data_IF_521993798488
#
_entry.id   IF_521993798488
#
_cell.length_a   1.000
_cell.length_b   1.000
_cell.length_c   1.000
_cell.angle_alpha   90.00
_cell.angle_beta   90.00
_cell.angle_gamma   90.00
#
_symmetry.space_group_name_H-M   'P 1'
#
loop_
_entity.id
_entity.type
_entity.pdbx_description
1 polymer ?
#
# COMPACT_ATOMS: atom_id res chain seq x y z
N UNK A 1 -11.60 -6.53 1.57
CA UNK A 1 -10.72 -6.29 0.56
C UNK A 1 -9.53 -5.88 1.86
N UNK A 2 -8.80 -5.76 1.47
CA UNK A 2 -7.72 -5.13 2.50
C UNK A 2 -6.99 -4.51 2.19
N UNK A 3 -7.25 -3.25 3.20
CA UNK A 3 -6.52 -1.84 2.60
C UNK A 3 -4.80 -1.82 2.86
N UNK A 4 -4.09 -0.86 1.95
CA UNK A 4 -2.88 -1.27 2.13
C UNK A 4 -2.49 0.26 2.86
N UNK A 5 -2.71 1.00 2.18
CA UNK A 5 -2.08 2.49 2.77
C UNK A 5 -2.63 2.83 4.07
N UNK A 6 -3.74 2.74 4.40
CA UNK A 6 -5.08 3.56 5.09
C UNK A 6 -5.71 2.54 6.05
N UNK A 7 -6.39 2.61 7.09
CA UNK A 7 -7.60 2.69 7.94
C UNK A 7 -8.68 3.16 7.57
N UNK A 8 -9.51 2.66 7.77
CA UNK A 8 -11.02 3.18 8.20
C UNK A 8 -11.07 4.11 9.36
N UNK A 9 -10.51 3.95 10.54
CA UNK A 9 -10.37 5.04 11.49
C UNK A 9 -9.47 6.20 11.37
N UNK A 10 -8.68 6.42 10.12
CA UNK A 10 -7.87 7.01 9.92
C UNK A 10 -8.75 8.05 8.69
N UNK A 11 -9.55 7.33 8.61
CA UNK A 11 -10.29 8.16 7.73
C UNK A 11 -11.30 8.89 8.55
N UNK A 12 -11.82 8.22 9.33
CA UNK A 12 -12.57 8.63 10.32
C UNK A 12 -11.90 10.35 10.95
N UNK A 13 -11.10 10.28 11.94
CA UNK A 13 -10.03 10.86 12.21
C UNK A 13 -9.88 12.57 11.36
N UNK A 14 -9.54 11.98 9.96
CA UNK A 14 -9.59 13.09 9.55
C UNK A 14 -10.74 14.18 9.07
N UNK A 15 -12.21 13.37 8.79
CA UNK A 15 -12.80 14.02 8.51
C UNK A 15 -13.75 14.71 9.56
N UNK A 16 -13.45 14.16 10.79
CA UNK A 16 -13.70 14.65 12.30
C UNK A 16 -14.72 14.17 12.99
N UNK A 17 -15.08 12.26 12.39
CA UNK A 17 -16.48 11.64 12.76
C UNK A 17 -15.42 11.06 14.28
N UNK A 18 -15.94 11.04 15.39
CA UNK A 18 -15.59 10.38 16.46
C UNK A 18 -13.99 9.71 16.59
N UNK A 19 -13.50 9.95 17.71
CA UNK A 19 -12.37 9.07 17.56
C UNK A 19 -12.29 7.92 18.38
N UNK A 20 -13.45 7.05 18.47
CA UNK A 20 -13.70 5.83 19.29
C UNK A 20 -14.60 5.10 18.45
N UNK A 21 -14.54 4.93 16.98
CA UNK A 21 -15.48 4.07 16.77
C UNK A 21 -14.74 2.90 16.06
N UNK A 22 -15.33 1.86 16.43
CA UNK A 22 -14.95 0.41 16.21
C UNK A 22 -15.01 0.10 14.91
N UNK A 23 -16.12 0.46 14.18
CA UNK A 23 -16.68 0.46 12.88
C UNK A 23 -17.36 1.40 12.31
N UNK A 24 -17.51 1.89 11.15
CA UNK A 24 -18.50 2.75 10.54
C UNK A 24 -20.16 2.56 10.75
N UNK A 25 -20.01 1.28 10.27
CA UNK A 25 -21.60 0.63 10.92
C UNK A 25 -21.76 0.86 12.24
N UNK A 26 -21.14 0.32 13.56
CA UNK A 26 -21.63 0.31 14.51
C UNK A 26 -20.43 1.04 15.44
N UNK A 27 -21.21 1.76 16.19
CA UNK A 27 -20.50 2.82 17.14
C UNK A 27 -19.97 1.74 18.39
N UNK A 28 -19.31 2.19 19.26
CA UNK A 28 -18.77 1.20 19.96
C UNK A 28 -19.45 1.38 21.27
N UNK A 29 -19.87 0.39 21.75
CA UNK A 29 -21.47 -0.25 22.70
C UNK A 29 -21.00 0.66 23.96
N UNK A 30 -21.89 1.40 24.13
CA UNK A 30 -21.51 2.19 25.58
C UNK A 30 -21.85 1.63 26.39
N UNK A 31 -20.81 1.61 27.63
CA UNK A 31 -20.51 1.00 28.81
C UNK A 31 -21.84 1.45 29.84
N UNK A 32 -22.86 1.03 29.99
CA UNK A 32 -23.77 1.30 30.87
C UNK A 32 -24.25 2.95 30.99
N UNK A 33 -24.72 2.98 29.98
CA UNK A 33 -25.44 4.56 29.97
C UNK A 33 -26.68 4.42 30.88
N UNK A 34 -26.55 5.89 31.38
CA UNK A 34 -27.38 6.24 32.55
C UNK A 34 -28.99 6.66 31.95
N UNK A 35 -29.51 5.58 31.31
CA UNK A 35 -31.14 6.02 30.78
C UNK A 35 -31.33 7.12 32.15
N UNK A 36 -31.59 6.75 33.15
CA UNK A 36 -32.46 7.61 34.07
C UNK A 36 -33.26 6.81 35.52
N UNK A 37 -33.65 7.29 36.36
CA UNK A 37 -34.34 6.50 37.32
C UNK A 37 -35.74 6.62 37.26
N UNK A 38 -36.08 5.03 37.87
CA UNK A 38 -37.87 5.28 37.60
C UNK A 38 -38.39 5.83 39.24
N UNK A 39 -39.60 5.82 38.54
CA UNK A 39 -40.54 6.71 40.04
C UNK A 39 -41.66 5.58 40.14
N UNK A 40 -41.43 4.53 40.08
CA UNK A 40 -42.86 3.53 40.18
C UNK A 40 -44.24 3.87 39.49
N UNK A 41 -44.01 5.00 38.32
CA UNK A 41 -45.24 4.99 37.65
C UNK A 41 -44.38 5.43 35.97
N UNK A 42 -43.21 5.77 35.69
CA UNK A 42 -42.64 6.57 34.74
C UNK A 42 -42.54 5.27 33.71
N UNK A 43 -43.17 5.33 32.43
CA UNK A 43 -42.98 4.05 32.01
C UNK A 43 -42.47 4.74 30.23
N UNK A 44 -41.96 6.06 30.43
CA UNK A 44 -41.25 5.97 29.11
C UNK A 44 -39.54 6.49 29.71
N UNK A 45 -38.92 6.63 28.50
CA UNK A 45 -37.52 6.54 28.76
C UNK A 45 -36.54 6.54 26.99
N UNK A 46 -35.57 7.61 27.27
CA UNK A 46 -34.74 7.76 25.87
C UNK A 46 -33.68 7.38 26.16
N UNK A 47 -33.13 6.59 24.88
CA UNK A 47 -31.60 6.47 24.80
C UNK A 47 -30.66 7.53 24.32
N UNK A 48 -29.32 8.06 24.74
CA UNK A 48 -29.25 9.09 24.24
C UNK A 48 -28.74 9.14 22.67
N UNK A 49 -28.72 7.73 22.01
CA UNK A 49 -28.77 7.42 20.45
C UNK A 49 -30.18 7.19 19.94
N UNK A 50 -29.89 7.07 18.98
CA UNK A 50 -30.75 6.26 17.63
C UNK A 50 -30.60 5.46 16.83
N UNK A 51 -31.21 4.89 15.77
CA UNK A 51 -30.54 3.88 14.87
C UNK A 51 -30.09 2.84 15.81
N UNK A 52 -30.59 2.05 16.48
CA UNK A 52 -30.01 1.09 17.57
C UNK A 52 -30.00 -0.15 17.03
N UNK A 53 -29.17 -0.85 17.08
CA UNK A 53 -28.65 -1.74 16.01
C UNK A 53 -29.56 -3.38 16.73
N UNK A 54 -30.43 -4.01 15.94
CA UNK A 54 -31.28 -5.42 16.70
C UNK A 54 -30.64 -6.55 17.05
N UNK A 55 -31.10 -7.08 18.12
CA UNK A 55 -30.16 -7.97 19.31
C UNK A 55 -28.73 -7.64 19.72
N UNK A 56 -28.60 -6.07 19.89
CA UNK A 56 -27.24 -5.27 20.48
C UNK A 56 -27.76 -4.57 21.89
N UNK A 57 -28.40 -5.19 22.12
CA UNK A 57 -28.89 -4.21 23.25
C UNK A 57 -29.75 -4.73 24.52
N UNK A 58 -28.98 -4.08 25.64
CA UNK A 58 -29.74 -5.04 26.91
C UNK A 58 -29.88 -3.74 28.06
N UNK A 59 -30.81 -3.60 28.98
CA UNK A 59 -31.56 -2.75 29.59
C UNK A 59 -30.97 -3.18 31.13
N UNK A 60 -30.81 -2.40 32.04
CA UNK A 60 -30.91 -3.05 33.48
C UNK A 60 -31.06 -2.19 34.34
N UNK A 61 -32.15 -2.68 35.41
CA UNK A 61 -32.28 -1.93 35.90
C UNK A 61 -31.65 -2.60 37.53
N UNK A 62 -31.28 -1.72 37.68
CA UNK A 62 -30.43 -1.70 39.40
C UNK A 62 -29.12 -2.94 38.78
N UNK A 63 -28.94 -3.08 37.91
CA UNK A 63 -27.72 -3.84 37.72
C UNK A 63 -28.38 -5.55 37.55
N UNK A 64 -29.55 -5.25 37.23
CA UNK A 64 -29.83 -6.34 36.82
C UNK A 64 -31.08 -6.61 35.14
N UNK A 65 -30.20 -7.56 34.36
CA UNK A 65 -30.82 -7.77 32.94
C UNK A 65 -32.66 -7.30 33.28
N UNK A 66 -33.04 -6.82 32.58
CA UNK A 66 -34.28 -6.68 32.08
C UNK A 66 -35.15 -7.37 30.87
N UNK A 67 -35.44 -8.43 30.63
CA UNK A 67 -35.98 -9.27 29.66
C UNK A 67 -37.12 -7.64 28.45
N UNK A 68 -36.54 -8.66 27.18
CA UNK A 68 -37.18 -7.46 26.21
C UNK A 68 -38.59 -8.06 25.78
N UNK A 69 -39.51 -7.25 25.19
CA UNK A 69 -40.90 -7.54 25.09
C UNK A 69 -41.80 -8.02 26.55
N UNK A 70 -41.07 -8.37 27.52
CA UNK A 70 -41.58 -8.86 28.89
C UNK A 70 -41.62 -7.85 29.91
N UNK A 71 -40.52 -7.23 29.78
CA UNK A 71 -40.54 -6.27 30.87
C UNK A 71 -40.56 -4.13 30.05
N UNK A 72 -39.99 -4.57 28.95
CA UNK A 72 -39.87 -3.51 27.73
C UNK A 72 -40.34 -3.55 26.62
N UNK A 73 -40.30 -2.66 25.68
CA UNK A 73 -40.35 -2.69 24.32
C UNK A 73 -39.62 -1.46 24.00
N UNK A 74 -38.26 -1.29 23.13
CA UNK A 74 -37.50 -0.66 22.95
C UNK A 74 -37.56 -0.40 21.08
N UNK A 75 -38.49 0.74 20.68
CA UNK A 75 -38.11 1.36 19.32
C UNK A 75 -36.47 1.92 19.07
N UNK A 76 -35.96 0.66 18.00
CA UNK A 76 -34.56 0.72 17.30
C UNK A 76 -34.25 2.12 16.83
N UNK A 77 -35.34 2.39 15.95
CA UNK A 77 -35.46 3.63 14.89
C UNK A 77 -35.06 4.84 15.93
N UNK A 78 -35.58 5.25 17.00
CA UNK A 78 -36.13 6.88 17.96
C UNK A 78 -35.48 6.38 19.55
N UNK A 79 -34.71 5.72 19.51
CA UNK A 79 -34.63 4.62 21.28
C UNK A 79 -35.19 5.04 22.18
N UNK A 80 -36.48 4.89 21.87
CA UNK A 80 -37.82 5.16 22.96
C UNK A 80 -38.12 3.90 23.42
N UNK A 81 -37.61 4.31 24.44
CA UNK A 81 -38.02 2.32 25.72
C UNK A 81 -39.05 2.91 26.11
N UNK A 82 -40.11 2.28 26.03
CA UNK A 82 -41.58 1.69 26.73
C UNK A 82 -41.85 0.78 28.20
N UNK A 83 -41.55 1.06 29.25
CA UNK A 83 -41.71 -0.24 30.04
C UNK A 83 -43.35 -0.70 30.39
N UNK A 84 -43.19 -2.06 30.41
CA UNK A 84 -44.56 -2.77 30.40
C UNK A 84 -44.93 -2.76 31.92
N UNK A 85 -46.07 -3.22 32.04
CA UNK A 85 -46.32 -3.52 34.12
C UNK A 85 -45.29 -3.58 34.62
N UNK A 86 -44.90 -5.07 34.30
CA UNK A 86 -43.28 -5.97 34.54
C UNK A 86 -42.41 -5.33 35.03
N UNK A 87 -41.95 -4.28 33.77
CA UNK A 87 -40.70 -3.18 34.17
C UNK A 87 -40.84 -2.33 35.01
N UNK A 88 -41.97 -1.83 35.05
CA UNK A 88 -42.20 -0.40 35.57
C UNK A 88 -42.10 -1.59 37.18
N UNK A 89 -42.10 -2.30 37.68
CA UNK A 89 -42.25 -2.97 39.20
C UNK A 89 -40.83 -3.63 39.25
N UNK A 90 -40.12 -3.56 38.19
CA UNK A 90 -38.96 -4.27 38.22
C UNK A 90 -37.70 -2.94 38.43
N UNK A 91 -38.44 -1.86 37.84
CA UNK A 91 -37.35 -0.61 38.44
C UNK A 91 -37.77 -0.13 39.00
N UNK A 92 -38.92 0.05 39.48
CA UNK A 92 -39.58 0.89 40.63
C UNK A 92 -39.19 2.49 40.92
N UNK A 93 -37.77 2.40 42.20
CA UNK A 93 -37.32 3.72 42.02
C UNK A 93 -35.44 3.47 41.49
N UNK A 94 -35.24 2.41 41.09
CA UNK A 94 -33.70 2.18 40.65
C UNK A 94 -33.31 3.16 39.59
N UNK A 95 -31.87 2.76 39.33
CA UNK A 95 -31.54 3.48 38.12
C UNK A 95 -31.78 2.97 37.07
N UNK A 96 -32.00 3.51 35.83
CA UNK A 96 -32.11 2.33 34.42
C UNK A 96 -30.58 2.15 33.98
N UNK A 97 -29.92 1.85 33.54
CA UNK A 97 -28.87 1.57 32.53
C UNK A 97 -29.12 0.78 31.05
N UNK A 98 -28.08 1.38 30.11
CA UNK A 98 -28.46 0.66 28.84
C UNK A 98 -27.13 0.10 28.62
N UNK A 99 -27.17 -1.01 27.75
CA UNK A 99 -25.91 -1.17 26.69
C UNK A 99 -26.41 -1.79 25.81
N UNK A 100 -26.15 -0.68 24.33
CA UNK A 100 -26.54 -1.17 23.21
C UNK A 100 -25.41 -0.82 21.79
N UNK A 101 -25.51 -1.40 20.98
CA UNK A 101 -24.62 -1.01 19.75
C UNK A 101 -25.84 -0.39 18.85
N UNK A 102 -25.04 0.77 18.04
CA UNK A 102 -25.73 1.97 17.16
C UNK A 102 -25.31 2.29 16.02
N UNK A 103 -26.04 2.58 14.94
CA UNK A 103 -25.77 2.37 13.55
C UNK A 103 -25.17 3.91 13.08
N UNK A 104 -23.52 4.05 13.39
CA UNK A 104 -22.59 5.95 13.63
C UNK A 104 -23.16 6.00 11.89
N UNK A 105 -23.15 7.32 11.78
CA UNK A 105 -23.37 8.12 10.45
C UNK A 105 -23.93 7.46 9.57
N UNK A 106 -24.35 6.59 9.25
CA UNK A 106 -25.05 5.65 8.25
C UNK A 106 -24.21 5.69 6.67
N UNK A 107 -23.19 5.28 7.00
CA UNK A 107 -22.36 4.88 6.11
C UNK A 107 -21.55 3.21 6.93
N UNK A 108 -21.60 2.61 5.98
CA UNK A 108 -21.32 0.85 6.05
C UNK A 108 -19.56 0.88 5.94
N UNK A 109 -18.87 0.14 6.87
CA UNK A 109 -17.67 -0.30 6.38
C UNK A 109 -17.25 -0.52 5.15
N UNK A 110 -18.38 -1.51 4.59
CA UNK A 110 -18.24 -2.01 3.33
C UNK A 110 -17.74 -0.86 2.07
N UNK A 111 -18.59 0.22 2.52
CA UNK A 111 -18.83 1.45 1.51
C UNK A 111 -17.36 2.48 2.22
N UNK A 112 -17.28 2.43 2.34
CA UNK A 112 -15.88 3.42 3.62
C UNK A 112 -14.38 2.57 3.09
N UNK A 113 -14.74 1.62 2.98
CA UNK A 113 -13.33 0.29 2.11
C UNK A 113 -13.22 0.34 1.07
N UNK A 114 -14.50 0.30 0.30
CA UNK A 114 -14.70 0.56 -1.70
C UNK A 114 -13.97 2.44 -1.82
N UNK A 115 -14.82 2.82 -0.69
CA UNK A 115 -13.91 4.43 -0.83
C UNK A 115 -12.17 4.38 -1.20
N UNK A 116 -11.61 3.62 0.41
CA UNK A 116 -10.38 4.15 0.33
C UNK A 116 -9.74 3.12 -0.20
N UNK A 117 -10.01 1.99 -1.19
CA UNK A 117 -9.85 1.01 -1.97
C UNK A 117 -9.43 1.99 -3.22
N UNK A 118 -10.59 2.82 -4.21
CA UNK A 118 -10.58 3.69 -5.11
C UNK A 118 -9.08 4.61 -4.56
N UNK A 119 -9.27 5.01 -3.66
CA UNK A 119 -8.80 6.38 -3.08
C UNK A 119 -6.88 6.16 -3.55
N UNK A 120 -6.77 4.92 -2.84
CA UNK A 120 -5.65 3.48 -2.99
C UNK A 120 -5.21 3.59 -4.68
N UNK A 121 -5.98 3.19 -4.93
CA UNK A 121 -5.57 3.29 -6.67
C UNK A 121 -5.41 4.84 -7.55
N UNK A 122 -6.19 5.47 -6.98
CA UNK A 122 -5.89 7.03 -7.52
C UNK A 122 -4.28 7.33 -6.94
N UNK A 123 -4.06 7.08 -5.88
CA UNK A 123 -2.61 7.65 -5.46
C UNK A 123 -1.67 7.23 -6.20
N UNK A 124 -1.62 5.33 -6.44
CA UNK A 124 -0.76 4.76 -7.29
C UNK A 124 -0.78 5.14 -9.15
N UNK A 125 -2.10 5.46 -9.23
CA UNK A 125 -2.07 6.12 -10.87
C UNK A 125 -1.54 7.21 -10.83
N UNK A 126 -1.58 8.07 -9.73
CA UNK A 126 -1.13 9.75 -9.95
C UNK A 126 -0.19 9.93 -9.62
N UNK A 127 0.36 9.22 -8.94
CA UNK A 127 2.09 8.66 -8.52
C UNK A 127 3.09 7.76 -9.51
N UNK A 128 2.06 7.12 -10.49
CA UNK A 128 2.64 5.89 -11.25
C UNK A 128 3.67 5.29 -10.29
N UNK A 129 3.43 4.94 -9.33
CA UNK A 129 3.94 4.08 -7.72
C UNK A 129 3.42 3.14 -7.31
N UNK A 130 3.87 2.32 -7.05
CA UNK A 130 2.87 0.86 -6.50
C UNK A 130 3.59 1.01 -5.17
N UNK A 131 3.06 1.12 -4.03
CA UNK A 131 3.44 1.66 -2.34
C UNK A 131 3.26 -0.15 -2.03
N UNK A 132 4.11 -0.66 -1.47
CA UNK A 132 4.20 -2.00 -0.52
C UNK A 132 3.10 -2.07 0.53
N UNK A 133 2.61 -3.14 0.76
CA UNK A 133 1.57 -3.07 2.05
C UNK A 133 2.33 -2.98 3.45
N UNK A 134 2.07 -2.25 4.41
CA UNK A 134 3.16 -2.17 5.45
C UNK A 134 2.53 -3.18 6.50
N UNK A 135 1.93 -4.35 6.07
CA UNK A 135 1.74 -5.56 6.77
C UNK A 135 1.84 -6.94 5.99
N UNK A 136 2.97 -7.14 5.20
CA UNK A 136 3.91 -7.71 4.17
C UNK A 136 5.35 -8.25 5.11
N UNK A 137 5.34 -9.49 5.90
CA UNK A 137 6.39 -9.59 6.25
C UNK A 137 7.76 -10.24 5.75
N UNK A 138 7.26 -10.10 4.40
CA UNK A 138 8.93 -10.24 2.96
C UNK A 138 8.80 -9.02 2.87
N UNK A 139 9.96 -8.38 2.12
CA UNK A 139 9.68 -7.27 0.73
C UNK A 139 8.50 -7.63 -0.26
N UNK A 140 7.85 -6.76 -0.22
CA UNK A 140 6.72 -7.47 -1.88
C UNK A 140 6.77 -6.31 -2.89
N UNK A 141 8.44 -6.31 -2.97
CA UNK A 141 8.91 -5.31 -4.32
C UNK A 141 8.22 -6.15 -6.05
N UNK A 142 7.41 -5.22 -6.59
CA UNK A 142 7.37 -5.48 -7.69
C UNK A 142 8.14 -5.56 -8.86
N UNK A 143 8.35 -6.46 -9.42
CA UNK A 143 9.39 -6.97 -10.52
C UNK A 143 8.87 -5.85 -11.95
N UNK A 144 9.35 -5.14 -12.81
CA UNK A 144 9.28 -4.69 -13.70
C UNK A 144 10.33 -4.90 -15.42
N UNK A 145 9.83 -4.69 -16.38
CA UNK A 145 10.66 -4.89 -17.10
C UNK A 145 10.08 -3.53 -18.09
N UNK A 146 11.27 -2.55 -18.08
CA UNK A 146 11.50 -1.96 -18.73
C UNK A 146 11.94 -1.70 -19.93
N UNK A 147 11.80 -1.17 -21.62
CA UNK A 147 12.84 -1.09 -22.51
C UNK A 147 12.65 0.46 -23.02
N UNK A 148 13.79 0.89 -22.73
CA UNK A 148 14.05 2.32 -23.20
C UNK A 148 14.41 2.27 -24.73
N UNK A 149 14.07 3.49 -25.60
CA UNK A 149 13.50 3.18 -26.83
C UNK A 149 14.91 3.88 -27.38
N UNK A 150 15.70 4.67 -26.35
CA UNK A 150 16.98 5.30 -27.21
C UNK A 150 17.94 6.09 -25.76
N UNK A 151 19.00 5.68 -25.62
CA UNK A 151 20.38 6.26 -25.10
C UNK A 151 20.32 7.11 -26.10
N UNK A 152 20.18 8.63 -25.60
CA UNK A 152 21.37 9.90 -25.80
C UNK A 152 23.00 9.63 -25.79
N UNK A 153 23.14 10.44 -26.38
CA UNK A 153 24.77 10.60 -26.41
C UNK A 153 25.61 10.95 -25.57
N UNK A 154 24.73 11.89 -24.26
CA UNK A 154 25.31 11.80 -23.23
C UNK A 154 24.58 11.39 -21.70
N UNK A 155 23.68 10.45 -22.16
CA UNK A 155 23.08 9.75 -20.71
C UNK A 155 23.94 8.09 -20.15
N UNK A 156 24.41 9.15 -18.94
CA UNK A 156 25.02 8.12 -18.29
C UNK A 156 23.90 7.81 -16.66
N UNK A 157 22.73 7.51 -17.50
CA UNK A 157 21.86 7.22 -16.76
C UNK A 157 20.46 6.87 -17.09
N UNK A 158 19.98 5.66 -16.62
CA UNK A 158 18.56 5.02 -17.08
C UNK A 158 17.45 5.25 -15.88
N UNK A 159 16.36 6.17 -16.10
CA UNK A 159 15.77 6.75 -15.88
C UNK A 159 14.46 5.60 -15.56
N UNK A 160 14.02 5.13 -15.24
CA UNK A 160 12.69 3.95 -14.39
C UNK A 160 11.44 4.86 -14.49
N UNK A 161 10.23 4.43 -15.44
CA UNK A 161 9.17 4.63 -15.07
C UNK A 161 8.58 4.62 -13.44
N UNK A 162 8.83 3.15 -13.01
CA UNK A 162 8.43 2.50 -11.66
C UNK A 162 8.94 3.11 -10.73
N UNK A 163 8.97 4.18 -10.00
CA UNK A 163 9.86 4.24 -8.66
C UNK A 163 9.25 4.00 -7.44
N UNK A 164 10.45 4.15 -6.42
CA UNK A 164 11.98 4.23 -6.60
C UNK A 164 12.39 2.86 -7.13
N UNK A 165 12.95 2.91 -8.15
CA UNK A 165 14.24 1.95 -8.21
C UNK A 165 14.76 1.06 -7.02
N UNK A 166 14.84 -0.71 -6.63
CA UNK A 166 14.87 -0.61 -5.77
C UNK A 166 15.82 -1.63 -6.12
N UNK A 167 17.56 -1.47 -5.85
CA UNK A 167 18.56 -2.71 -6.04
C UNK A 167 18.62 -3.37 -4.76
N UNK A 168 18.28 -4.79 -4.77
CA UNK A 168 18.21 -5.53 -3.42
C UNK A 168 20.03 -5.83 -3.85
N UNK A 169 20.75 -5.32 -2.85
CA UNK A 169 22.37 -5.54 -3.22
C UNK A 169 22.87 -6.17 -2.14
N UNK A 170 24.08 -7.01 -2.19
CA UNK A 170 24.67 -8.10 -1.08
C UNK A 170 25.87 -8.07 -1.58
N UNK A 171 26.55 -9.83 -0.80
CA UNK A 171 27.70 -10.13 -1.24
C UNK A 171 27.71 -11.67 -1.05
N UNK A 172 28.61 -12.13 -1.82
CA UNK A 172 28.66 -13.79 -1.65
C UNK A 172 29.47 -13.97 -0.20
N UNK A 173 28.43 -14.66 0.52
CA UNK A 173 29.52 -15.47 2.03
C UNK A 173 30.34 -16.25 1.87
N UNK A 174 30.48 -16.90 0.21
CA UNK A 174 31.90 -17.71 0.29
C UNK A 174 31.73 -18.18 -1.27
N UNK A 175 32.83 -18.95 -1.55
CA UNK A 175 32.91 -19.20 -2.91
C UNK A 175 31.85 -20.00 -3.57
N UNK A 176 31.08 -19.94 -5.28
CA UNK A 176 30.13 -20.60 -5.61
C UNK A 176 30.61 -20.93 -6.53
N UNK A 177 30.60 -21.88 -6.89
CA UNK A 177 30.47 -23.21 -8.03
C UNK A 177 29.34 -22.83 -9.12
N UNK A 178 29.95 -22.97 -10.50
CA UNK A 178 29.10 -23.27 -11.71
C UNK A 178 27.96 -23.71 -11.72
N UNK A 179 27.88 -25.30 -10.80
CA UNK A 179 26.73 -25.66 -10.58
C UNK A 179 25.68 -25.77 -9.09
N UNK A 180 26.19 -25.07 -8.40
CA UNK A 180 25.46 -24.21 -7.16
C UNK A 180 23.84 -24.24 -7.12
N UNK A 181 23.29 -25.04 -6.43
CA UNK A 181 21.96 -24.63 -6.78
C UNK A 181 20.99 -23.36 -5.11
N UNK A 182 22.02 -23.46 -4.73
CA UNK A 182 22.15 -22.39 -3.80
C UNK A 182 23.15 -21.49 -3.17
N UNK A 183 23.08 -20.21 -3.38
CA UNK A 183 23.66 -19.05 -2.93
C UNK A 183 23.38 -18.58 -1.58
N UNK A 184 25.16 -18.55 -0.33
CA UNK A 184 24.88 -18.24 0.46
C UNK A 184 25.09 -16.46 0.35
N UNK A 185 24.68 -15.54 0.74
CA UNK A 185 24.49 -13.94 1.00
C UNK A 185 25.14 -13.87 2.34
N UNK A 186 25.28 -12.30 2.26
CA UNK A 186 26.17 -12.12 3.94
C UNK A 186 25.34 -12.11 4.83
N UNK A 187 25.75 -12.18 5.90
CA UNK A 187 25.06 -12.53 7.11
C UNK A 187 23.77 -11.25 7.26
N UNK A 188 22.63 -11.76 7.17
CA UNK A 188 21.48 -10.72 8.14
C UNK A 188 21.05 -9.92 6.39
N UNK A 189 21.78 -10.07 5.22
CA UNK A 189 20.75 -9.80 4.10
C UNK A 189 19.66 -10.29 2.88
N UNK A 190 19.39 -11.76 3.68
CA UNK A 190 18.45 -12.42 3.13
C UNK A 190 17.23 -11.99 3.32
N UNK A 191 17.34 -11.42 4.44
CA UNK A 191 15.58 -11.02 4.53
C UNK A 191 15.51 -9.69 3.41
N UNK A 192 16.31 -9.02 2.41
CA UNK A 192 15.92 -8.14 1.72
C UNK A 192 15.31 -8.39 0.37
N UNK A 193 16.00 -9.69 0.24
CA UNK A 193 15.33 -10.22 -0.75
C UNK A 193 13.96 -11.28 -1.12
N UNK A 194 13.19 -10.91 -2.21
CA UNK A 194 11.75 -11.97 -2.51
C UNK A 194 11.81 -12.85 -2.18
N UNK A 195 10.72 -13.75 -2.00
CA UNK A 195 10.77 -15.43 -1.88
C UNK A 195 11.20 -15.62 -2.95
N UNK A 196 10.91 -15.31 -4.53
CA UNK A 196 11.30 -15.71 -5.74
C UNK A 196 12.13 -14.34 -6.19
N UNK A 197 12.96 -14.61 -7.19
CA UNK A 197 13.48 -13.82 -8.01
C UNK A 197 14.95 -13.69 -9.15
N UNK A 198 15.25 -12.65 -9.51
CA UNK A 198 16.34 -12.81 -10.46
C UNK A 198 17.66 -11.99 -9.64
N UNK A 199 18.66 -12.53 -9.67
CA UNK A 199 20.41 -11.50 -9.55
C UNK A 199 21.07 -12.00 -10.39
N UNK A 200 22.02 -11.03 -10.77
CA UNK A 200 23.32 -10.63 -11.59
C UNK A 200 24.39 -11.03 -10.29
N UNK A 201 25.33 -12.09 -10.66
CA UNK A 201 26.94 -11.74 -10.16
C UNK A 201 27.74 -11.53 -11.35
N UNK A 202 28.35 -10.93 -11.78
CA UNK A 202 28.94 -10.24 -12.49
C UNK A 202 28.72 -10.02 -13.83
N UNK A 203 28.61 -11.06 -14.68
CA UNK A 203 27.94 -11.30 -15.85
C UNK A 203 26.83 -12.47 -15.68
N UNK A 204 27.05 -13.21 -14.63
CA UNK A 204 26.28 -14.04 -14.94
C UNK A 204 24.86 -13.66 -14.51
N UNK A 205 23.53 -14.08 -14.88
CA UNK A 205 22.19 -14.03 -14.50
C UNK A 205 21.61 -15.17 -13.81
N UNK A 206 21.29 -15.60 -12.56
CA UNK A 206 20.45 -16.76 -11.86
C UNK A 206 19.01 -16.23 -11.28
N UNK A 207 18.18 -17.51 -11.50
CA UNK A 207 16.81 -17.11 -10.51
C UNK A 207 16.84 -18.38 -9.37
N UNK A 208 16.04 -18.01 -8.56
CA UNK A 208 15.99 -18.74 -7.34
C UNK A 208 14.44 -18.35 -7.10
N UNK A 209 14.09 -19.46 -6.53
CA UNK A 209 13.03 -19.95 -5.91
C UNK A 209 12.31 -20.42 -5.06
N UNK A 210 13.38 -19.79 -3.62
CA UNK A 210 12.95 -19.95 -2.44
C UNK A 210 14.67 -18.84 -1.51
N UNK A 211 14.06 -18.27 -0.66
CA UNK A 211 15.04 -17.35 0.17
C UNK A 211 14.82 -18.54 1.41
N UNK A 212 15.95 -18.58 2.30
CA UNK A 212 16.47 -19.21 3.58
C UNK A 212 17.46 -18.68 4.54
N UNK A 213 17.31 -17.95 5.39
CA UNK A 213 17.55 -17.17 6.27
C UNK A 213 18.58 -16.10 5.45
N UNK A 214 20.24 -16.41 4.67
CA UNK A 214 21.02 -15.88 4.64
C UNK A 214 21.56 -16.71 3.24
N UNK A 215 20.47 -17.61 2.63
CA UNK A 215 20.49 -18.11 1.35
C UNK A 215 19.68 -17.80 0.08
N UNK A 216 20.10 -17.78 -1.15
CA UNK A 216 19.03 -17.86 -1.99
C UNK A 216 18.77 -19.39 -2.61
N UNK A 217 17.72 -20.49 -2.57
CA UNK A 217 17.37 -21.77 -2.90
C UNK A 217 16.57 -21.53 -4.29
N UNK A 218 17.34 -23.01 -4.95
CA UNK A 218 16.44 -23.51 -6.18
C UNK A 218 16.90 -22.55 -7.34
N UNK A 219 18.31 -22.41 -6.98
CA UNK A 219 18.98 -21.68 -8.05
C UNK A 219 19.04 -21.83 -8.78
N UNK A 220 18.84 -21.43 -10.12
CA UNK A 220 18.77 -22.23 -11.83
C UNK A 220 20.28 -21.10 -12.35
N UNK A 221 21.22 -21.63 -12.53
CA UNK A 221 22.41 -20.76 -13.33
C UNK A 221 21.91 -20.25 -14.46
N UNK A 222 22.65 -19.26 -15.15
CA UNK A 222 23.25 -19.25 -16.54
C UNK A 222 21.36 -18.64 -17.02
N UNK A 223 20.97 -18.04 -16.41
CA UNK A 223 19.56 -17.49 -17.42
C UNK A 223 19.59 -16.04 -17.87
N UNK A 224 18.98 -16.13 -19.13
CA UNK A 224 18.58 -15.18 -19.95
C UNK A 224 19.80 -14.77 -20.67
N UNK A 225 20.15 -16.09 -21.41
CA UNK A 225 21.50 -16.03 -22.19
C UNK A 225 22.98 -15.71 -21.78
N UNK A 226 22.75 -16.03 -19.95
CA UNK A 226 24.42 -15.60 -19.77
C UNK A 226 24.54 -17.12 -19.69
N UNK A 227 26.32 -17.22 -18.95
CA UNK A 227 26.50 -19.19 -18.72
C UNK A 227 27.29 -18.55 -17.41
N UNK A 228 26.92 -19.77 -16.90
CA UNK A 228 26.91 -19.97 -15.55
C UNK A 228 28.78 -20.55 -15.35
N UNK A 229 29.56 -19.64 -14.22
CA UNK A 229 30.70 -19.57 -13.73
C UNK A 229 30.59 -19.69 -12.47
N UNK A 230 32.03 -19.44 -12.13
CA UNK A 230 32.35 -19.67 -10.90
C UNK A 230 32.61 -17.99 -10.30
N UNK A 231 32.53 -17.84 -8.67
CA UNK A 231 32.13 -16.65 -8.36
C UNK A 231 33.04 -16.78 -7.02
N UNK A 232 33.76 -15.85 -6.94
CA UNK A 232 34.69 -15.43 -5.19
C UNK A 232 33.88 -15.28 -4.38
N UNK A 233 34.11 -15.82 -2.90
CA UNK A 233 33.74 -15.33 -2.08
C UNK A 233 33.68 -13.38 -2.62
N UNK A 234 32.88 -12.57 -1.91
CA UNK A 234 32.75 -11.02 -1.86
C UNK A 234 32.49 -10.99 -2.93
N UNK A 235 32.40 -11.46 -3.83
CA UNK A 235 31.87 -10.97 -5.30
C UNK A 235 30.27 -10.17 -4.89
N UNK A 236 30.40 -9.57 -5.85
CA UNK A 236 28.54 -8.07 -5.71
C UNK A 236 27.21 -9.28 -6.32
N UNK A 237 26.40 -8.87 -5.61
CA UNK A 237 25.28 -9.82 -6.16
C UNK A 237 24.17 -8.18 -6.23
N UNK A 238 23.76 -8.05 -7.42
CA UNK A 238 22.28 -7.26 -7.34
C UNK A 238 21.12 -7.81 -7.78
N UNK A 239 20.19 -7.26 -7.65
CA UNK A 239 18.86 -7.68 -8.32
C UNK A 239 18.44 -6.78 -9.30
N UNK A 240 18.86 -5.91 -9.89
CA UNK A 240 18.58 -5.32 -10.85
C UNK A 240 19.54 -5.56 -12.07
N UNK A 241 18.95 -6.15 -13.31
CA UNK A 241 19.53 -6.67 -14.32
C UNK A 241 19.79 -5.62 -15.79
N UNK A 242 20.32 -5.27 -16.68
CA UNK A 242 20.72 -4.65 -16.92
C UNK A 242 21.17 -5.15 -18.60
N UNK A 243 20.20 -5.19 -19.27
CA UNK A 243 20.36 -5.60 -20.99
C UNK A 243 20.74 -4.11 -22.09
N UNK A 244 21.44 -4.48 -23.00
CA UNK A 244 21.77 -3.57 -24.11
C UNK A 244 21.24 -4.43 -25.10
N UNK A 245 20.93 -3.45 -26.26
CA UNK A 245 20.47 -4.42 -27.41
C UNK A 245 21.57 -4.21 -28.54
N UNK A 246 22.02 -5.20 -29.06
CA UNK A 246 22.94 -5.70 -29.83
C UNK A 246 22.63 -5.51 -31.35
N UNK A 247 22.26 -4.61 -32.15
CA UNK A 247 21.16 -4.40 -33.69
C UNK A 247 22.09 -3.58 -34.30
N UNK A 248 22.32 -4.70 -35.21
CA UNK A 248 22.81 -3.99 -36.69
C UNK A 248 21.21 -3.64 -37.42
N UNK A 249 21.50 -2.45 -38.58
CA UNK A 249 20.32 -2.31 -38.96
C UNK A 249 19.25 -3.87 -40.09
N UNK A 250 18.20 -3.79 -39.99
CA UNK A 250 17.69 -5.05 -40.43
C UNK A 250 17.54 -6.46 -39.62
N UNK A 251 18.15 -6.28 -38.82
CA UNK A 251 18.09 -7.57 -37.58
C UNK A 251 17.03 -7.55 -36.65
N UNK A 252 16.36 -8.61 -36.62
CA UNK A 252 15.90 -8.57 -35.02
C UNK A 252 16.51 -8.19 -33.63
N UNK A 253 16.05 -7.55 -33.10
CA UNK A 253 16.67 -6.76 -31.59
C UNK A 253 16.91 -8.03 -31.13
N UNK A 254 17.99 -8.14 -30.31
CA UNK A 254 18.25 -8.79 -29.50
C UNK A 254 19.03 -8.22 -28.02
N UNK A 255 18.88 -8.98 -27.40
CA UNK A 255 19.14 -8.27 -25.94
C UNK A 255 20.32 -8.63 -25.24
N UNK A 256 21.49 -9.01 -24.75
CA UNK A 256 22.42 -8.96 -23.53
C UNK A 256 22.73 -8.40 -22.50
N UNK A 257 22.70 -9.48 -21.64
CA UNK A 257 23.08 -9.20 -20.28
C UNK A 257 24.58 -8.21 -20.22
N UNK A 258 23.92 -7.59 -19.46
CA UNK A 258 25.03 -6.59 -18.89
C UNK A 258 26.13 -7.04 -17.92
N UNK A 259 26.90 -6.60 -17.94
CA UNK A 259 27.94 -7.65 -16.22
C UNK A 259 27.40 -5.66 -15.37
N UNK A 260 27.45 -6.05 -14.03
CA UNK A 260 27.53 -5.06 -12.99
C UNK A 260 29.15 -4.80 -12.84
N UNK A 261 29.45 -3.59 -13.16
CA UNK A 261 30.60 -3.08 -13.05
C UNK A 261 30.93 -2.24 -11.73
N UNK A 262 32.09 -1.51 -11.61
CA UNK A 262 32.16 -0.64 -10.26
C UNK A 262 31.61 0.35 -10.28
N UNK A 263 31.76 0.86 -11.51
CA UNK A 263 30.97 2.38 -12.29
C UNK A 263 29.35 2.62 -12.03
N UNK A 264 29.00 1.49 -11.67
CA UNK A 264 27.01 1.05 -12.04
C UNK A 264 26.76 0.86 -10.68
N UNK A 265 25.59 2.02 -10.61
CA UNK A 265 25.20 2.12 -9.07
C UNK A 265 23.75 2.34 -9.41
N UNK A 266 22.70 1.64 -8.71
CA UNK A 266 21.33 1.92 -8.62
C UNK A 266 20.96 3.31 -7.87
N UNK A 267 19.85 4.08 -8.16
CA UNK A 267 19.31 5.29 -7.52
C UNK A 267 17.94 4.81 -7.76
N UNK A 268 17.27 5.45 -6.70
CA UNK A 268 15.76 5.86 -6.52
C UNK A 268 14.98 6.00 -8.21
N UNK A 269 16.04 6.72 -8.66
CA UNK A 269 15.47 7.43 -10.17
C UNK A 269 15.54 6.66 -10.88
N UNK A 270 16.84 5.23 -10.84
CA UNK A 270 17.40 4.57 -12.04
C UNK A 270 18.58 3.73 -12.03
N UNK A 271 19.14 3.88 -12.77
CA UNK A 271 20.48 3.07 -13.17
C UNK A 271 21.36 4.18 -13.57
N UNK A 272 22.27 4.45 -12.90
CA UNK A 272 23.51 5.50 -13.10
C UNK A 272 24.83 4.44 -13.43
N UNK A 273 25.27 4.53 -14.49
CA UNK A 273 26.76 4.52 -15.00
C UNK A 273 27.55 4.82 -15.67
N UNK A 274 28.90 4.84 -15.07
CA UNK A 274 29.77 5.85 -16.23
C UNK A 274 30.25 5.17 -17.62
N UNK A 275 29.94 5.82 -18.51
CA UNK A 275 30.87 5.53 -20.14
C UNK A 275 32.41 5.80 -20.40
N UNK A 276 33.20 5.64 -19.33
CA UNK A 276 34.55 6.49 -19.49
C UNK A 276 35.20 5.46 -19.12
N UNK A 277 35.21 3.96 -19.52
CA UNK A 277 36.36 3.14 -19.38
C UNK A 277 35.94 1.41 -19.45
N UNK A 278 34.84 0.97 -20.04
CA UNK A 278 34.78 -0.80 -20.87
C UNK A 278 33.76 -0.90 -21.23
N UNK A 279 32.49 -0.51 -21.26
CA UNK A 279 31.20 -1.39 -21.91
C UNK A 279 31.23 -0.40 -23.52
N UNK A 280 31.75 0.47 -23.71
CA UNK A 280 31.15 1.66 -24.84
C UNK A 280 32.39 2.01 -25.14
N UNK A 281 33.78 1.58 -25.12
CA UNK A 281 34.61 1.58 -25.89
C UNK A 281 34.28 2.09 -27.67
N UNK A 282 34.98 3.55 -27.82
CA UNK A 282 34.80 3.80 -29.35
C UNK A 282 35.14 2.49 -30.27
N UNK A 283 36.08 1.75 -29.94
CA UNK A 283 36.17 0.87 -30.67
C UNK A 283 35.33 -0.28 -30.92
N UNK A 284 34.57 -0.64 -30.42
CA UNK A 284 33.30 -1.18 -30.67
C UNK A 284 32.28 -1.13 -30.94
N UNK A 285 32.01 0.02 -31.16
CA UNK A 285 31.31 1.11 -32.01
C UNK A 285 30.99 2.94 -32.37
N UNK A 286 32.02 2.85 -33.53
CA UNK A 286 32.76 3.80 -33.56
C UNK A 286 32.03 4.22 -34.78
N UNK A 287 31.19 3.61 -35.44
CA UNK A 287 30.66 4.08 -36.36
C UNK A 287 28.77 4.21 -36.28
N UNK A 288 28.30 3.79 -34.70
CA UNK A 288 26.92 3.74 -34.48
C UNK A 288 26.50 5.32 -34.10
N UNK A 289 27.48 6.04 -33.94
CA UNK A 289 27.08 7.63 -33.28
C UNK A 289 26.88 8.54 -34.45
N UNK A 290 27.28 8.20 -35.58
CA UNK A 290 27.28 8.83 -36.77
C UNK A 290 26.09 8.48 -37.67
N UNK A 291 25.52 7.10 -37.64
CA UNK A 291 24.72 6.82 -38.39
C UNK A 291 23.21 6.59 -38.23
N UNK A 292 22.76 7.56 -38.84
CA UNK A 292 20.58 7.61 -38.95
C UNK A 292 20.09 6.71 -38.50
N UNK A 293 19.77 6.01 -37.60
CA UNK A 293 18.82 4.79 -37.61
C UNK A 293 19.04 3.65 -36.51
N UNK A 294 20.13 3.74 -35.76
CA UNK A 294 20.08 2.56 -35.12
C UNK A 294 19.93 2.99 -33.48
N UNK A 295 18.97 2.22 -32.92
CA UNK A 295 18.66 2.99 -31.68
C UNK A 295 18.66 2.18 -31.15
N UNK A 296 20.43 2.56 -29.59
CA UNK A 296 20.33 1.90 -28.65
C UNK A 296 19.38 2.07 -27.78
N UNK A 297 18.81 0.47 -27.66
CA UNK A 297 17.75 0.24 -27.28
C UNK A 297 18.38 -0.43 -25.58
N UNK A 298 17.87 -0.21 -24.09
CA UNK A 298 18.30 -0.86 -22.65
C UNK A 298 17.20 -1.30 -22.43
N UNK A 299 17.03 -2.44 -22.08
CA UNK A 299 16.14 -3.30 -21.29
C UNK A 299 16.21 -3.81 -20.15
N UNK A 300 15.50 -3.03 -19.22
CA UNK A 300 16.16 -3.01 -17.70
C UNK A 300 14.98 -3.81 -16.45
N UNK A 301 15.42 -4.77 -16.14
CA UNK A 301 14.72 -5.52 -14.91
C UNK A 301 14.97 -5.26 -13.54
N UNK A 302 14.09 -4.89 -12.70
CA UNK A 302 13.87 -4.35 -11.68
C UNK A 302 12.82 -4.29 -10.93
N UNK A 303 13.69 -4.50 -9.51
CA UNK A 303 11.98 -4.39 -8.24
C UNK A 303 11.85 -2.62 -8.13
N UNK A 304 11.01 -2.04 -7.79
CA UNK A 304 10.29 -1.05 -7.37
C UNK A 304 9.29 -0.90 -6.56
N UNK A 305 9.16 0.20 -5.79
CA UNK A 305 8.38 0.13 -4.65
C UNK A 305 8.79 1.08 -3.30
N UNK A 306 7.93 0.55 -2.04
CA UNK A 306 8.42 0.98 -1.01
C UNK A 306 8.58 0.37 0.35
N UNK A 307 9.53 -0.28 0.93
CA UNK A 307 9.07 -1.65 1.75
C UNK A 307 8.26 -1.14 2.71
N UNK A 308 8.57 0.59 3.16
CA UNK A 308 7.64 0.77 4.35
C UNK A 308 6.68 2.39 3.69
N UNK A 309 5.66 2.43 3.78
CA UNK A 309 4.79 3.29 3.18
C UNK A 309 5.18 5.19 3.63
N UNK A 310 5.32 5.44 2.87
CA UNK A 310 5.56 6.96 3.72
C UNK A 310 4.12 7.85 4.27
N UNK A 311 4.76 8.07 5.00
CA UNK A 311 3.28 8.62 5.66
C UNK A 311 2.65 9.81 4.86
N UNK A 312 3.41 10.98 4.08
CA UNK A 312 2.63 11.34 3.04
C UNK A 312 1.59 10.75 1.90
N UNK A 313 2.21 9.23 1.83
CA UNK A 313 1.17 8.43 0.95
C UNK A 313 -0.19 8.01 1.21
N UNK A 314 0.14 7.61 2.80
CA UNK A 314 -1.17 7.41 3.74
C UNK A 314 -2.12 9.30 3.95
N UNK A 315 -0.85 10.03 3.70
CA UNK A 315 -2.47 11.20 4.07
C UNK A 315 -2.35 11.84 2.68
N UNK A 316 -2.17 11.32 1.29
CA UNK A 316 -2.72 11.29 0.36
C UNK A 316 -3.91 10.52 -0.10
N UNK A 317 -3.71 9.29 0.59
CA UNK A 317 -4.98 8.63 0.59
C UNK A 317 -6.27 8.70 1.03
N UNK A 318 -6.04 9.62 2.56
CA UNK A 318 -6.72 9.88 3.29
C UNK A 318 -7.74 11.41 2.13
N UNK A 319 -6.92 11.89 2.03
CA UNK A 319 -7.29 13.58 1.05
C UNK A 319 -7.95 12.88 0.17
N UNK A 320 -7.49 12.11 -0.78
CA UNK A 320 -8.62 11.41 -1.94
C UNK A 320 -9.80 10.42 -0.93
N UNK A 321 -9.64 10.09 -0.16
CA UNK A 321 -10.63 9.42 0.42
C UNK A 321 -12.08 9.99 1.10
N UNK A 322 -11.63 11.38 1.20
CA UNK A 322 -12.15 12.32 1.99
C UNK A 322 -12.98 13.30 0.45
N UNK A 323 -12.04 13.51 -0.51
CA UNK A 323 -13.24 14.06 -1.87
C UNK A 323 -13.67 13.19 -2.42
N UNK A 324 -13.49 12.00 -2.38
CA UNK A 324 -14.66 10.83 -3.18
C UNK A 324 -15.80 10.72 -2.23
N UNK A 325 -15.72 10.90 -1.06
CA UNK A 325 -16.77 11.09 0.32
C UNK A 325 -17.76 11.90 -0.50
N UNK A 326 -17.04 13.28 -0.53
CA UNK A 326 -17.60 14.24 -0.91
C UNK A 326 -18.53 14.37 -2.08
N UNK A 327 -17.44 14.00 -2.94
CA UNK A 327 -17.95 13.93 -4.86
C UNK A 327 -19.10 12.91 -4.96
N UNK A 328 -18.98 11.97 -4.01
CA UNK A 328 -19.98 10.47 -4.10
C UNK A 328 -21.30 10.80 -4.27
N UNK A 329 -21.73 12.05 -3.93
CA UNK A 329 -23.47 12.78 -2.96
C UNK A 329 -23.88 12.25 -2.04
N UNK A 330 -23.75 10.95 -2.02
CA UNK A 330 -23.99 9.42 -0.58
C UNK A 330 -23.69 10.00 0.39
N UNK A 331 -22.53 10.60 0.65
CA UNK A 331 -22.03 11.34 2.08
C UNK A 331 -22.81 12.41 2.20
N UNK A 332 -23.86 13.21 1.29
CA UNK A 332 -24.31 14.54 1.54
C UNK A 332 -26.16 13.70 2.07
N UNK A 333 -26.06 12.24 1.72
CA UNK A 333 -27.83 11.73 1.80
C UNK A 333 -27.73 11.22 2.94
N UNK A 334 -26.63 10.73 3.54
CA UNK A 334 -26.18 9.76 4.90
C UNK A 334 -26.44 10.09 5.83
N UNK A 335 -25.75 11.33 5.75
CA UNK A 335 -25.48 12.58 7.39
C UNK A 335 -26.56 13.04 7.39
N UNK A 336 -27.56 13.08 6.79
CA UNK A 336 -29.10 14.25 7.08
C UNK A 336 -29.77 14.08 8.50
N UNK A 337 -29.13 12.96 9.40
CA UNK A 337 -29.64 13.16 10.43
C UNK A 337 -29.25 14.17 11.50
N UNK A 338 -28.29 14.54 11.40
CA UNK A 338 -27.30 15.68 11.77
C UNK A 338 -26.48 16.53 10.97
N UNK A 339 -27.87 17.86 11.06
CA UNK A 339 -27.14 18.96 10.01
C UNK A 339 -25.51 19.94 10.09
N UNK A 340 -25.01 18.98 10.39
CA UNK A 340 -23.67 19.75 11.17
C UNK A 340 -22.32 19.05 10.30
N UNK A 341 -22.65 18.18 9.87
CA UNK A 341 -20.94 17.61 9.26
C UNK A 341 -21.29 17.51 7.66
N UNK A 342 -20.65 18.28 6.96
CA UNK A 342 -20.57 17.94 5.45
C UNK A 342 -18.85 18.02 5.69
N UNK A 343 -17.92 17.00 5.10
CA UNK A 343 -16.92 17.22 4.96
C UNK A 343 -16.73 18.08 3.51
N UNK A 344 -15.93 19.09 3.79
CA UNK A 344 -15.39 20.13 3.17
C UNK A 344 -14.13 20.12 3.10
N UNK A 345 -14.00 20.07 1.51
CA UNK A 345 -12.40 20.18 0.73
C UNK A 345 -12.28 21.55 1.10
N UNK A 346 -10.87 21.94 2.17
CA UNK A 346 -10.49 23.49 1.98
C UNK A 346 -9.69 23.44 0.73
N UNK A 347 -9.79 24.77 0.59
CA UNK A 347 -7.90 24.85 -0.20
C UNK A 347 -7.00 24.58 0.11
N UNK A 348 -6.51 24.58 1.35
CA UNK A 348 -5.78 23.62 1.58
C UNK A 348 -5.14 22.42 1.51
N UNK A 349 -6.50 21.37 1.73
CA UNK A 349 -6.26 20.41 1.29
C UNK A 349 -6.16 20.21 -0.38
N UNK A 350 -6.23 20.59 -1.00
CA UNK A 350 -6.46 21.20 -2.35
C UNK A 350 -4.56 21.01 -3.03
N UNK A 351 -3.99 22.28 -2.11
CA UNK A 351 -2.78 22.80 -1.66
C UNK A 351 -1.87 21.38 -1.35
N UNK A 352 -1.99 20.68 -0.73
CA UNK A 352 -1.57 19.74 0.28
C UNK A 352 -1.49 18.53 -0.72
N UNK A 353 -2.48 18.03 -1.08
CA UNK A 353 -2.53 16.88 -2.20
C UNK A 353 -1.58 17.26 -4.10
N UNK A 354 -2.13 18.64 -4.17
CA UNK A 354 -0.97 18.92 -4.91
C UNK A 354 0.65 18.95 -4.67
N UNK A 355 0.94 19.38 -3.45
CA UNK A 355 1.96 19.21 -3.03
C UNK A 355 3.09 17.73 -2.56
N UNK A 356 1.86 16.82 -2.43
CA UNK A 356 2.70 15.65 -2.22
C UNK A 356 2.87 14.88 -3.38
N UNK A 357 2.10 15.04 -4.46
CA UNK A 357 1.82 14.64 -5.74
C UNK A 357 3.14 15.08 -6.78
N UNK A 358 3.24 16.60 -6.45
CA UNK A 358 4.64 16.83 -7.07
C UNK A 358 5.81 16.65 -6.37
N UNK A 359 5.80 15.52 -5.16
CA UNK A 359 6.72 15.19 -4.55
C UNK A 359 6.94 14.05 -5.29
N UNK A 360 5.79 12.94 -5.31
CA UNK A 360 6.21 11.83 -5.70
C UNK A 360 6.10 11.37 -7.20
N UNK A 361 5.42 12.78 -8.17
CA UNK A 361 4.93 12.22 -9.61
C UNK A 361 6.20 12.40 -9.80
N UNK A 362 6.40 11.14 -10.98
CA UNK A 362 7.76 11.37 -12.15
C UNK A 362 7.01 12.28 -13.42
N UNK A 363 7.52 13.09 -13.38
CA UNK A 363 7.19 13.75 -14.87
C UNK A 363 7.98 12.92 -15.44
N UNK A 364 7.41 11.87 -16.49
CA UNK A 364 7.80 11.24 -17.62
C UNK A 364 9.00 12.60 -18.82
N UNK A 365 10.17 12.58 -18.83
CA UNK A 365 10.36 13.94 -19.75
C UNK A 365 10.01 13.33 -21.20
N UNK A 366 9.10 14.38 -21.60
CA UNK A 366 8.73 14.19 -22.76
C UNK A 366 9.72 13.86 -23.83
N UNK A 367 9.13 13.05 -24.97
CA UNK A 367 10.01 13.22 -26.16
C UNK A 367 9.73 15.07 -26.25
N UNK A 368 10.74 15.36 -26.78
CA UNK A 368 10.81 16.94 -27.21
C UNK A 368 11.81 16.46 -28.76
#
# INVERSE_FOLDING_TARGET
MTLKYTTTQQLADIIGVSKSIPSWDIAAEPTNEAVGTGDASKTQFFLDQQKIIADSYTLYANAVAMTDVTDYVLNLTTGEITLTAAGVTLLTTNALTAKYNYFNNGMSDAFVNSVLSRAEKEVENTTNTLYTDATQTNPAYTLETEIQPSLGYFNDQIIVKKKPLIDVSTTLSGALTSSAATISLAVGTGSDYPSTGNIIIGSEAISYTGVSTDSLTGCTRGILGTTSGVHSHADAIHSTILFMSNTSEGTAVTFAVQSWDADMHATEDGLVFSFADSVFTSSQYPDRLTKQGVANRAKILYYHGYNTIPTDITRLTLLFGKRQLITDNIGKSMIAGRNEFQPQMLNADMMEIESIINTYRIIPMGNT
#
